data_IF_915809359007
#
_entry.id   IF_915809359007
#
_cell.length_a   1.000
_cell.length_b   1.000
_cell.length_c   1.000
_cell.angle_alpha   90.00
_cell.angle_beta   90.00
_cell.angle_gamma   90.00
#
_symmetry.space_group_name_H-M   'P 1'
#
loop_
_entity.id
_entity.type
_entity.pdbx_description
1 polymer ?
#
# COMPACT_ATOMS: atom_id res chain seq x y z
N UNK A 1 64.08 -0.82 3.29
CA UNK A 1 63.60 -1.36 5.18
C UNK A 1 62.52 -0.26 4.77
N UNK A 2 61.23 -1.04 5.11
CA UNK A 2 59.60 -0.87 5.38
C UNK A 2 60.17 0.57 6.81
N UNK A 3 59.91 2.15 6.59
CA UNK A 3 59.60 2.92 7.65
C UNK A 3 58.48 2.81 8.40
N UNK A 4 58.49 1.84 9.12
CA UNK A 4 57.11 2.17 10.36
C UNK A 4 56.77 2.95 10.71
N UNK A 5 57.24 4.23 11.11
CA UNK A 5 57.30 5.49 11.62
C UNK A 5 56.62 6.06 10.83
N UNK A 6 56.53 5.72 9.37
CA UNK A 6 55.77 6.56 8.33
C UNK A 6 54.34 5.46 8.32
N UNK A 7 54.79 4.33 8.11
CA UNK A 7 53.43 3.29 7.98
C UNK A 7 52.33 3.38 8.83
N UNK A 8 52.78 3.06 10.26
CA UNK A 8 51.75 2.59 11.18
C UNK A 8 50.55 4.06 10.77
N UNK A 9 51.06 4.97 11.36
CA UNK A 9 49.81 6.75 11.05
C UNK A 9 49.66 6.14 9.67
N UNK A 10 49.84 6.15 8.84
CA UNK A 10 49.20 5.87 7.53
C UNK A 10 48.03 5.23 7.34
N UNK A 11 48.48 3.75 8.37
CA UNK A 11 47.47 2.26 7.97
C UNK A 11 46.57 2.92 9.35
N UNK A 12 46.52 3.53 10.09
CA UNK A 12 45.57 4.11 11.21
C UNK A 12 44.73 5.21 10.44
N UNK A 13 45.15 5.98 10.10
CA UNK A 13 44.25 6.97 8.78
C UNK A 13 43.38 6.31 8.39
N UNK A 14 44.24 5.06 7.03
CA UNK A 14 42.78 4.47 6.46
C UNK A 14 42.05 3.48 7.06
N UNK A 15 42.47 3.02 8.11
CA UNK A 15 41.46 2.23 8.81
C UNK A 15 40.75 2.68 9.98
N UNK A 16 40.92 4.60 10.17
CA UNK A 16 39.93 5.36 10.76
C UNK A 16 38.85 5.87 9.66
N UNK A 17 39.29 6.22 8.88
CA UNK A 17 38.76 6.14 7.56
C UNK A 17 37.77 5.44 6.61
N UNK A 18 38.02 4.82 6.89
CA UNK A 18 36.96 3.12 6.14
C UNK A 18 36.01 3.11 7.42
N UNK A 19 36.78 2.97 8.85
CA UNK A 19 35.43 2.86 10.19
C UNK A 19 34.68 3.91 10.03
N UNK A 20 35.20 5.45 9.73
CA UNK A 20 33.82 6.05 9.48
C UNK A 20 32.96 6.27 8.01
N UNK A 21 33.69 5.76 7.07
CA UNK A 21 32.69 5.42 5.84
C UNK A 21 31.29 4.39 5.83
N UNK A 22 32.01 3.52 6.65
CA UNK A 22 31.10 2.44 6.90
C UNK A 22 29.63 2.82 8.09
N UNK A 23 29.87 3.29 9.19
CA UNK A 23 29.01 4.20 9.62
C UNK A 23 28.31 5.34 9.08
N UNK A 24 29.20 5.91 8.15
CA UNK A 24 27.95 7.35 6.92
C UNK A 24 27.51 6.77 5.79
N UNK A 25 27.68 5.19 5.42
CA UNK A 25 26.84 4.91 4.67
C UNK A 25 25.75 4.90 4.02
N UNK A 26 24.87 4.62 5.45
CA UNK A 26 23.56 4.86 5.03
C UNK A 26 22.88 5.86 5.44
N UNK A 27 23.37 6.85 6.02
CA UNK A 27 23.26 8.44 5.83
C UNK A 27 23.22 8.57 4.39
N UNK A 28 24.20 9.04 3.70
CA UNK A 28 24.62 8.84 2.34
C UNK A 28 23.90 8.34 1.58
N UNK A 29 23.69 7.43 1.46
CA UNK A 29 22.84 6.30 0.89
C UNK A 29 21.36 7.08 0.98
N UNK A 30 20.98 7.19 2.20
CA UNK A 30 19.51 8.18 2.43
C UNK A 30 19.71 9.56 1.75
N UNK A 31 20.41 10.44 2.27
CA UNK A 31 20.47 11.76 0.80
C UNK A 31 19.95 11.81 -0.34
N UNK A 32 21.15 10.49 -1.48
CA UNK A 32 21.18 10.67 -2.22
C UNK A 32 19.55 10.04 -2.80
N UNK A 33 19.18 8.73 -1.92
CA UNK A 33 17.66 8.19 -1.91
C UNK A 33 16.54 9.25 -2.14
N UNK A 34 16.60 10.11 -1.13
CA UNK A 34 15.87 11.49 -1.22
C UNK A 34 15.70 12.25 -2.32
N UNK A 35 17.19 12.15 -2.70
CA UNK A 35 16.92 13.27 -3.95
C UNK A 35 15.66 12.71 -4.91
N UNK A 36 16.57 10.99 -4.73
CA UNK A 36 16.06 10.17 -6.10
C UNK A 36 14.69 10.64 -5.69
N UNK A 37 14.06 9.92 -5.15
CA UNK A 37 12.41 10.03 -4.69
C UNK A 37 11.83 10.74 -5.06
N UNK A 38 12.42 12.36 -4.76
CA UNK A 38 11.89 13.94 -4.69
C UNK A 38 11.81 13.85 -6.53
N UNK A 39 12.86 13.20 -7.21
CA UNK A 39 12.76 13.31 -8.66
C UNK A 39 11.89 12.81 -9.57
N UNK A 40 11.20 11.77 -8.46
CA UNK A 40 10.35 10.62 -8.93
C UNK A 40 9.13 11.06 -9.11
N UNK A 41 8.07 11.08 -10.02
CA UNK A 41 6.28 11.33 -10.14
C UNK A 41 5.90 10.51 -9.05
N UNK A 42 6.36 9.67 -8.90
CA UNK A 42 5.65 8.40 -7.91
C UNK A 42 5.65 8.78 -5.97
N UNK A 43 6.24 9.50 -5.93
CA UNK A 43 6.54 10.06 -4.74
C UNK A 43 6.07 11.10 -3.87
N UNK A 44 5.15 11.42 -4.79
CA UNK A 44 4.34 13.12 -5.06
C UNK A 44 3.62 12.80 -3.14
N UNK A 45 3.64 14.09 -2.22
CA UNK A 45 2.90 14.19 -1.24
C UNK A 45 1.28 13.76 -1.38
N UNK A 46 0.80 12.88 -0.54
CA UNK A 46 -0.78 13.02 -0.44
C UNK A 46 -0.87 11.40 -1.24
N UNK A 47 0.18 10.88 -1.73
CA UNK A 47 0.03 9.67 -3.20
C UNK A 47 -0.03 8.50 -1.62
N UNK A 48 -0.84 7.69 -1.93
CA UNK A 48 -0.65 5.70 -1.33
C UNK A 48 0.50 5.14 -1.75
N UNK A 49 1.23 4.84 -0.46
CA UNK A 49 2.40 3.32 -0.46
C UNK A 49 1.73 2.27 0.04
N UNK A 50 2.38 1.41 -0.25
CA UNK A 50 2.70 0.22 0.69
C UNK A 50 4.40 -0.34 0.34
N UNK A 51 5.02 -0.24 1.59
CA UNK A 51 6.12 -0.55 1.29
C UNK A 51 5.98 -2.07 1.97
N UNK A 52 6.79 -2.25 1.29
CA UNK A 52 7.16 -4.93 1.41
C UNK A 52 8.30 -4.83 1.80
N UNK A 53 8.69 -4.90 3.17
CA UNK A 53 9.87 -5.23 4.05
C UNK A 53 9.47 -6.70 5.34
N UNK A 54 9.71 -7.89 4.47
CA UNK A 54 9.49 -9.16 5.25
C UNK A 54 10.10 -8.64 6.74
N UNK A 55 9.17 -9.68 7.93
CA UNK A 55 7.99 -10.17 7.74
C UNK A 55 6.97 -9.26 7.69
N UNK A 56 6.80 -7.83 7.44
CA UNK A 56 6.07 -7.05 7.93
C UNK A 56 5.86 -5.79 6.29
N UNK A 57 4.35 -5.17 6.20
CA UNK A 57 4.44 -4.15 5.43
C UNK A 57 4.56 -2.97 5.95
N UNK A 58 4.04 -1.75 5.76
CA UNK A 58 3.94 -0.49 5.70
C UNK A 58 3.22 0.62 4.71
N UNK A 59 2.44 0.28 5.41
CA UNK A 59 1.00 0.96 4.46
C UNK A 59 0.89 2.77 4.58
N UNK A 60 0.86 3.53 3.92
CA UNK A 60 0.42 5.17 4.15
C UNK A 60 0.28 6.12 3.12
N UNK A 61 -0.27 6.84 3.50
CA UNK A 61 -0.37 8.05 2.67
C UNK A 61 1.06 9.30 2.86
N UNK A 62 2.13 9.53 1.58
CA UNK A 62 3.17 10.14 1.76
C UNK A 62 3.21 11.75 1.97
N UNK A 63 3.03 11.92 3.72
CA UNK A 63 2.99 13.61 3.72
C UNK A 63 4.16 14.12 3.52
N UNK A 64 5.72 13.75 3.38
CA UNK A 64 6.54 14.81 3.20
C UNK A 64 7.71 13.74 2.94
N UNK A 65 8.34 14.08 2.18
CA UNK A 65 9.75 13.57 1.72
C UNK A 65 11.11 14.17 2.33
N UNK A 66 11.54 13.89 3.24
CA UNK A 66 12.72 14.42 4.06
C UNK A 66 14.00 14.47 3.17
N UNK A 67 15.09 14.82 3.86
CA UNK A 67 16.77 14.39 3.39
C UNK A 67 16.81 13.15 3.68
N UNK A 68 16.49 12.65 5.01
CA UNK A 68 16.96 11.34 5.39
C UNK A 68 16.27 10.41 5.40
N UNK A 69 14.79 10.86 5.50
CA UNK A 69 13.63 9.91 5.66
C UNK A 69 12.16 10.40 4.89
N UNK A 70 11.18 9.88 4.47
CA UNK A 70 9.97 9.66 4.24
C UNK A 70 8.82 9.78 5.17
N UNK A 71 7.99 10.77 5.87
CA UNK A 71 7.26 10.81 6.55
C UNK A 71 5.95 10.68 6.25
N UNK A 72 5.16 9.02 6.43
CA UNK A 72 3.82 8.20 5.87
C UNK A 72 2.96 8.52 6.91
N UNK A 73 2.00 9.08 6.99
CA UNK A 73 0.68 8.78 7.43
C UNK A 73 0.24 7.44 7.39
N UNK A 74 -0.11 6.58 8.58
CA UNK A 74 -0.11 5.38 8.42
C UNK A 74 -1.73 5.01 7.89
N UNK A 75 -1.73 4.12 7.45
CA UNK A 75 -3.46 3.10 6.66
C UNK A 75 -3.00 1.93 7.30
N UNK A 76 -4.02 1.52 7.79
CA UNK A 76 -4.77 0.29 8.67
C UNK A 76 -4.40 -0.95 7.21
N UNK A 77 -3.89 -1.62 7.18
CA UNK A 77 -3.66 -2.85 6.02
C UNK A 77 -4.64 -4.30 6.79
N UNK A 78 -5.55 -4.23 7.49
CA UNK A 78 -6.11 -5.85 8.27
C UNK A 78 -7.43 -5.65 8.23
N UNK A 79 -7.63 -6.70 8.68
CA UNK A 79 -9.10 -6.91 9.11
C UNK A 79 -10.08 -5.38 9.99
N UNK A 80 -8.83 -5.26 11.17
CA UNK A 80 -9.46 -4.77 12.14
C UNK A 80 -9.65 -3.09 11.58
N UNK A 81 -8.76 -2.53 10.86
CA UNK A 81 -8.82 -1.22 10.00
C UNK A 81 -8.41 -1.10 8.39
N UNK A 82 -9.14 -1.61 8.28
CA UNK A 82 -8.82 -1.86 6.27
C UNK A 82 -9.08 -0.37 5.96
N UNK A 83 -7.76 0.01 5.37
CA UNK A 83 -7.60 1.33 4.79
C UNK A 83 -7.93 2.46 5.20
N UNK A 84 -7.80 2.37 6.57
CA UNK A 84 -8.44 3.80 7.14
C UNK A 84 -7.22 4.14 7.69
N UNK A 85 -6.78 5.61 8.04
CA UNK A 85 -5.85 6.55 8.47
C UNK A 85 -5.81 5.99 9.96
N UNK A 86 -4.27 5.98 10.65
CA UNK A 86 -4.53 5.00 12.11
C UNK A 86 -4.55 6.53 12.83
N UNK A 87 -4.24 7.80 12.27
CA UNK A 87 -3.58 8.76 12.88
C UNK A 87 -1.92 8.88 13.40
N UNK A 88 -1.07 7.26 13.47
CA UNK A 88 0.03 7.83 13.22
C UNK A 88 1.23 7.90 12.15
N UNK A 89 1.98 8.34 12.40
CA UNK A 89 3.27 8.88 11.65
C UNK A 89 4.25 7.67 11.66
N UNK A 90 4.62 7.27 10.24
CA UNK A 90 5.89 6.58 10.59
C UNK A 90 7.00 6.73 9.56
N UNK A 91 8.02 6.95 10.09
CA UNK A 91 9.18 7.83 9.27
C UNK A 91 9.69 6.84 8.61
N UNK A 92 10.41 6.33 7.38
CA UNK A 92 10.92 5.27 6.75
C UNK A 92 12.38 6.26 6.15
N UNK A 93 13.64 5.70 6.78
CA UNK A 93 14.68 5.80 6.43
C UNK A 93 14.89 5.87 4.51
N UNK A 94 15.31 7.07 3.57
CA UNK A 94 14.90 6.70 2.32
C UNK A 94 15.56 6.10 1.26
N UNK A 95 16.70 5.35 1.76
CA UNK A 95 17.62 4.14 1.56
C UNK A 95 16.73 2.66 1.38
N UNK A 96 15.42 2.83 2.47
CA UNK A 96 15.19 1.73 2.48
C UNK A 96 13.84 1.19 1.48
N UNK A 97 12.92 3.31 1.32
CA UNK A 97 12.24 3.00 -0.53
C UNK A 97 12.80 1.93 -1.28
N UNK A 98 13.73 2.51 -1.53
CA UNK A 98 14.77 2.35 -2.47
C UNK A 98 15.00 0.96 -2.87
N UNK A 99 15.44 0.42 -1.74
CA UNK A 99 16.30 -1.04 -2.08
C UNK A 99 14.62 -2.02 -1.27
N UNK A 100 13.74 -1.21 -1.26
CA UNK A 100 12.68 -2.08 -0.92
C UNK A 100 11.39 -2.59 -2.07
N UNK A 101 11.04 -2.85 -2.41
CA UNK A 101 9.86 -2.95 -3.22
C UNK A 101 8.47 -2.14 -2.81
N UNK A 102 8.07 -1.62 -3.31
CA UNK A 102 6.77 -0.67 -3.31
C UNK A 102 6.25 -0.39 -4.19
N UNK A 103 4.75 -0.98 -3.75
CA UNK A 103 3.70 -0.76 -4.51
C UNK A 103 2.56 1.11 -4.14
N UNK A 104 2.98 1.61 -5.23
CA UNK A 104 1.85 3.05 -5.58
C UNK A 104 1.05 2.59 -6.04
N UNK A 105 -0.09 3.46 -5.08
CA UNK A 105 -1.30 3.64 -5.26
C UNK A 105 -1.44 5.01 -6.22
N UNK A 106 -2.17 3.99 -7.58
CA UNK A 106 -2.80 5.04 -8.55
C UNK A 106 -4.00 5.92 -8.20
N UNK A 107 -4.79 6.63 -8.78
CA UNK A 107 -5.44 7.64 -8.35
C UNK A 107 -6.97 6.94 -9.04
N UNK A 108 -6.68 5.78 -9.46
CA UNK A 108 -7.69 4.94 -9.50
C UNK A 108 -7.25 3.43 -9.38
N UNK A 109 -8.16 2.52 -8.43
CA UNK A 109 -7.19 1.27 -8.71
C UNK A 109 -8.63 0.63 -9.07
N UNK A 110 -8.07 -0.84 -9.07
CA UNK A 110 -9.57 -1.91 -9.13
C UNK A 110 -9.98 -2.67 -7.58
N UNK A 111 -11.00 -2.88 -7.72
CA UNK A 111 -11.44 -3.31 -6.22
C UNK A 111 -12.30 -4.09 -6.44
N UNK A 112 -12.69 -5.50 -4.95
CA UNK A 112 -13.32 -5.91 -5.44
C UNK A 112 -13.87 -6.14 -4.18
N UNK A 113 -15.62 -6.20 -4.34
CA UNK A 113 -16.60 -7.04 -2.74
C UNK A 113 -17.15 -8.18 -3.19
N UNK A 114 -16.98 -8.49 -2.36
CA UNK A 114 -17.00 -9.49 -2.12
C UNK A 114 -18.99 -10.49 -1.04
N UNK A 115 -20.37 -10.85 -1.98
CA UNK A 115 -20.83 -11.44 -0.82
C UNK A 115 -21.26 -12.40 -0.65
N UNK A 116 -21.77 -13.37 0.49
CA UNK A 116 -21.76 -14.36 0.48
C UNK A 116 -23.59 -14.80 0.81
N UNK A 117 -24.16 -15.44 0.06
CA UNK A 117 -25.29 -16.11 0.44
C UNK A 117 -25.63 -17.36 0.63
N UNK A 118 -26.68 -17.88 1.11
CA UNK A 118 -26.58 -18.91 0.50
C UNK A 118 -27.35 -19.66 0.27
N UNK A 119 -26.78 -21.35 -0.29
CA UNK A 119 -27.04 -21.74 -1.11
C UNK A 119 -28.02 -23.81 -1.00
N UNK A 120 -29.26 -24.03 -1.57
CA UNK A 120 -29.81 -22.86 -2.46
C UNK A 120 -30.57 -21.73 -2.22
N UNK A 121 -30.36 -20.95 -2.93
CA UNK A 121 -31.19 -19.65 -3.05
C UNK A 121 -31.98 -18.81 -3.99
N UNK A 122 -31.62 -17.97 -3.90
CA UNK A 122 -31.94 -16.70 -4.81
C UNK A 122 -31.53 -16.81 -6.66
N UNK A 123 -32.45 -16.44 -7.72
CA UNK A 123 -32.31 -16.36 -8.82
C UNK A 123 -30.76 -15.83 -9.44
N UNK A 124 -30.03 -16.62 -10.12
CA UNK A 124 -28.73 -16.31 -9.93
C UNK A 124 -28.58 -15.00 -11.02
N UNK A 125 -29.46 -14.72 -12.25
CA UNK A 125 -29.51 -13.32 -12.63
C UNK A 125 -29.65 -12.41 -11.97
N UNK A 126 -30.59 -12.51 -11.11
CA UNK A 126 -31.24 -11.56 -10.37
C UNK A 126 -30.11 -10.63 -9.29
N UNK A 127 -29.20 -11.90 -8.86
CA UNK A 127 -28.54 -11.57 -7.64
C UNK A 127 -27.40 -10.38 -8.63
N UNK A 128 -26.50 -11.42 -9.86
CA UNK A 128 -25.97 -10.56 -10.51
C UNK A 128 -26.08 -9.60 -11.11
N UNK A 129 -27.50 -9.13 -11.22
CA UNK A 129 -28.38 -7.68 -11.97
C UNK A 129 -28.11 -6.58 -10.70
N UNK A 130 -28.58 -7.34 -9.49
CA UNK A 130 -28.28 -6.51 -8.02
C UNK A 130 -27.44 -6.29 -7.66
N UNK A 131 -25.84 -7.13 -8.23
CA UNK A 131 -24.36 -6.65 -7.63
C UNK A 131 -24.46 -5.42 -8.58
N UNK A 132 -24.62 -5.59 -9.68
CA UNK A 132 -24.41 -4.63 -10.45
C UNK A 132 -25.01 -3.74 -10.60
N UNK A 133 -26.14 -3.25 -10.16
CA UNK A 133 -26.57 -1.85 -9.74
C UNK A 133 -25.97 -1.52 -8.75
N UNK A 134 -26.13 -2.28 -7.53
CA UNK A 134 -25.36 -1.54 -6.39
C UNK A 134 -23.55 -0.83 -6.28
N UNK A 135 -23.28 -1.64 -7.44
CA UNK A 135 -21.93 -0.59 -7.82
C UNK A 135 -22.45 0.82 -8.71
N UNK A 136 -23.09 0.34 -9.12
CA UNK A 136 -23.67 2.15 -9.94
C UNK A 136 -24.61 2.81 -9.31
N UNK A 137 -25.28 2.14 -8.26
CA UNK A 137 -25.40 3.56 -7.23
C UNK A 137 -24.65 3.78 -6.74
N UNK A 138 -23.65 3.59 -6.53
CA UNK A 138 -22.39 4.54 -5.96
C UNK A 138 -21.65 5.33 -6.77
N UNK A 139 -22.23 5.43 -7.91
CA UNK A 139 -21.48 6.35 -9.20
C UNK A 139 -20.18 5.78 -9.59
N UNK A 140 -19.82 4.78 -9.42
CA UNK A 140 -18.53 3.46 -10.24
C UNK A 140 -18.59 2.91 -11.13
N UNK A 141 -17.46 2.66 -11.56
CA UNK A 141 -18.02 1.84 -12.97
C UNK A 141 -17.37 0.29 -12.59
N UNK A 142 -18.56 -0.39 -12.87
CA UNK A 142 -18.07 -2.16 -13.07
C UNK A 142 -17.41 -2.13 -13.93
N UNK A 143 -16.45 -3.56 -13.53
CA UNK A 143 -15.27 -3.81 -14.60
C UNK A 143 -16.18 -5.24 -14.87
N UNK A 144 -16.42 -6.54 -13.72
CA UNK A 144 -16.88 -7.52 -13.65
C UNK A 144 -17.89 -7.59 -12.37
N UNK A 145 -18.78 -8.81 -12.83
CA UNK A 145 -19.76 -8.66 -11.57
C UNK A 145 -19.58 -10.89 -11.79
N UNK A 146 -19.18 -11.38 -11.28
CA UNK A 146 -19.13 -13.19 -11.39
C UNK A 146 -19.58 -13.76 -9.82
N UNK A 147 -19.87 -15.32 -9.64
CA UNK A 147 -20.69 -15.91 -9.68
C UNK A 147 -19.40 -17.28 -9.06
N UNK A 148 -19.47 -17.57 -8.08
CA UNK A 148 -18.82 -19.05 -7.44
C UNK A 148 -19.54 -19.64 -6.16
N UNK A 149 -19.21 -21.32 -6.18
CA UNK A 149 -19.93 -21.60 -5.62
C UNK A 149 -18.79 -21.96 -4.51
N UNK A 150 -19.14 -21.73 -2.83
CA UNK A 150 -18.12 -22.39 -2.33
C UNK A 150 -19.03 -23.39 -0.76
N UNK A 151 -18.98 -24.30 -0.82
CA UNK A 151 -19.87 -25.45 -0.20
C UNK A 151 -21.40 -25.69 -0.17
N UNK A 152 -21.72 -24.60 0.96
CA UNK A 152 -23.35 -24.56 0.89
C UNK A 152 -23.45 -22.85 0.46
N UNK A 153 -22.69 -21.64 -0.06
CA UNK A 153 -22.69 -20.52 0.06
C UNK A 153 -22.48 -20.26 -1.35
N UNK A 154 -23.10 -19.40 -1.74
CA UNK A 154 -23.14 -18.39 -3.05
C UNK A 154 -22.27 -17.11 -2.90
N UNK A 155 -21.19 -17.37 -3.69
CA UNK A 155 -20.28 -16.07 -3.30
C UNK A 155 -20.29 -14.61 -4.78
N UNK A 156 -21.08 -13.90 -4.57
CA UNK A 156 -21.30 -13.35 -5.22
C UNK A 156 -20.03 -11.92 -5.51
N UNK A 157 -19.14 -11.59 -6.82
CA UNK A 157 -18.24 -10.59 -6.44
C UNK A 157 -18.34 -10.00 -7.23
N UNK A 158 -18.14 -8.32 -6.95
CA UNK A 158 -17.74 -7.16 -8.23
C UNK A 158 -16.74 -6.63 -8.18
N UNK A 159 -16.13 -6.32 -9.56
CA UNK A 159 -15.28 -6.02 -10.01
C UNK A 159 -15.46 -4.55 -10.51
N UNK A 160 -14.94 -3.25 -9.63
CA UNK A 160 -14.90 -2.05 -9.82
C UNK A 160 -13.54 -1.23 -9.89
N UNK A 161 -13.77 0.08 -10.52
CA UNK A 161 -12.58 0.90 -10.00
C UNK A 161 -13.48 1.69 -9.21
N UNK A 162 -11.97 1.64 -7.89
CA UNK A 162 -12.41 2.45 -6.61
C UNK A 162 -11.00 3.41 -6.69
N UNK A 163 -11.14 4.31 -5.50
CA UNK A 163 -10.09 5.58 -5.27
C UNK A 163 -9.33 5.05 -4.39
N UNK A 164 -7.86 4.64 -3.91
CA UNK A 164 -7.66 4.32 -2.52
C UNK A 164 -7.82 4.96 -1.68
N UNK A 165 -8.37 5.95 -1.62
CA UNK A 165 -8.82 5.94 -0.11
C UNK A 165 -10.55 5.99 0.28
N UNK A 166 -11.21 6.01 -0.47
CA UNK A 166 -12.35 5.82 -0.17
C UNK A 166 -13.03 4.34 -0.16
N UNK A 167 -12.11 3.50 -1.14
CA UNK A 167 -12.60 1.94 -1.15
C UNK A 167 -12.98 1.54 0.01
N UNK A 168 -13.01 1.32 1.48
CA UNK A 168 -13.83 0.77 2.14
C UNK A 168 -15.13 1.11 2.64
N UNK A 169 -15.22 2.57 2.38
CA UNK A 169 -16.54 3.21 2.58
C UNK A 169 -17.27 2.79 0.94
N UNK A 170 -16.46 2.36 -0.02
CA UNK A 170 -17.00 2.47 -0.98
C UNK A 170 -17.92 0.64 -1.22
N UNK A 171 -16.95 0.10 -0.87
CA UNK A 171 -17.44 -1.59 -0.34
C UNK A 171 -18.41 -1.84 0.47
N UNK A 172 -18.18 -0.85 1.76
CA UNK A 172 -19.22 -0.94 2.54
C UNK A 172 -20.88 -0.42 2.02
N UNK A 173 -21.06 0.73 1.48
CA UNK A 173 -22.06 1.40 0.48
C UNK A 173 -22.62 0.45 -0.34
N UNK A 174 -21.68 -0.66 -1.42
CA UNK A 174 -22.51 -1.60 -2.34
C UNK A 174 -22.91 -2.78 -1.63
N UNK A 175 -22.05 -3.20 -0.35
CA UNK A 175 -22.28 -3.93 0.33
C UNK A 175 -23.72 -4.35 0.87
N UNK A 176 -24.28 -2.93 1.54
CA UNK A 176 -25.37 -2.66 1.73
C UNK A 176 -26.34 -2.79 1.23
N UNK A 177 -26.10 -1.50 -0.22
CA UNK A 177 -26.91 -1.80 -1.32
C UNK A 177 -27.63 -2.90 -1.77
N UNK A 178 -26.56 -4.26 -1.81
CA UNK A 178 -26.95 -4.98 -2.18
C UNK A 178 -27.89 -6.05 -1.55
N UNK A 179 -27.31 -6.03 -0.10
CA UNK A 179 -27.94 -6.57 0.94
C UNK A 179 -29.23 -6.68 0.84
N UNK A 180 -29.77 -4.70 0.62
CA UNK A 180 -30.75 -4.76 0.37
C UNK A 180 -31.76 -4.86 -0.16
N UNK A 181 -31.22 -5.42 -1.71
CA UNK A 181 -32.19 -5.89 -2.53
C UNK A 181 -32.43 -7.19 -2.56
N UNK A 182 -31.19 -8.10 -1.72
CA UNK A 182 -31.58 -9.55 -1.47
C UNK A 182 -32.74 -9.87 -0.67
N UNK A 183 -33.12 -9.17 -0.06
CA UNK A 183 -34.29 -8.41 1.46
C UNK A 183 -35.68 -8.46 0.75
N UNK A 184 -35.93 -8.35 -0.29
CA UNK A 184 -36.97 -8.27 -1.21
C UNK A 184 -37.80 -8.82 -1.80
#
# INVERSE_FOLDING_TARGET
MIDWTTLVPILALVFSALGVSVVLKDYIASVIAGIVIRATWHARSGRRIKILIAPSAIKGDIVQVGALSTALMEVGDGERLPSVLTGRMVKVPNFILINSPVLVYGDKIIDEVVAYLSWPGPNLDNVMGDMRSAIQDQDLKTIEVGLYQKDNMLAVHGIYEAKPKTMTDERSSILKSFLSKQGR
#
